data_IF_919257383590
#
_entry.id   IF_919257383590
#
_cell.length_a   1.000
_cell.length_b   1.000
_cell.length_c   1.000
_cell.angle_alpha   90.00
_cell.angle_beta   90.00
_cell.angle_gamma   90.00
#
_symmetry.space_group_name_H-M   'P 1'
#
loop_
_entity.id
_entity.type
_entity.pdbx_description
1 polymer ?
#
# COMPACT_ATOMS: atom_id res chain seq x y z
N UNK A 1 12.45 -12.44 1.85
CA UNK A 1 13.20 -11.52 3.08
C UNK A 1 13.70 -10.18 2.43
N UNK A 2 13.38 -9.27 2.82
CA UNK A 2 13.97 -7.63 2.98
C UNK A 2 14.42 -6.90 4.25
N UNK A 3 15.51 -6.58 4.17
CA UNK A 3 15.92 -5.82 5.32
C UNK A 3 16.96 -4.41 5.37
N UNK A 4 16.60 -3.40 6.07
CA UNK A 4 17.95 -2.54 5.53
C UNK A 4 18.63 -2.04 7.02
N UNK A 5 19.92 -1.94 6.78
CA UNK A 5 20.75 -0.77 8.05
C UNK A 5 20.29 0.70 8.11
N UNK A 6 19.89 1.14 7.10
CA UNK A 6 19.36 2.63 6.72
C UNK A 6 20.13 3.07 5.63
N UNK A 7 20.91 2.71 5.32
CA UNK A 7 21.85 2.84 4.33
C UNK A 7 21.86 1.89 3.11
N UNK A 8 21.85 0.70 3.65
CA UNK A 8 21.69 -0.41 2.33
C UNK A 8 20.88 -1.31 2.76
N UNK A 9 20.43 -1.95 1.64
CA UNK A 9 19.10 -2.43 1.40
C UNK A 9 19.81 -4.38 1.04
N UNK A 10 19.05 -5.01 2.08
CA UNK A 10 19.33 -6.55 1.66
C UNK A 10 18.21 -7.17 1.42
N UNK A 11 18.98 -8.35 0.65
CA UNK A 11 17.19 -9.35 0.28
C UNK A 11 17.93 -10.95 0.69
N UNK A 12 16.96 -11.45 0.54
CA UNK A 12 17.24 -12.86 0.40
C UNK A 12 16.11 -13.72 0.68
N UNK A 13 16.18 -14.86 0.12
CA UNK A 13 14.70 -15.78 0.40
C UNK A 13 14.62 -16.13 -1.32
N UNK A 14 13.18 -16.51 -1.30
CA UNK A 14 12.99 -16.93 -2.70
C UNK A 14 12.07 -16.15 -3.41
N UNK A 15 12.82 -15.93 -4.90
CA UNK A 15 12.59 -14.78 -6.11
C UNK A 15 12.13 -15.08 -7.39
N UNK A 16 11.12 -16.21 -7.05
CA UNK A 16 10.12 -16.79 -8.73
C UNK A 16 9.42 -15.41 -9.01
N UNK A 17 8.91 -14.53 -8.41
CA UNK A 17 8.40 -13.14 -8.74
C UNK A 17 9.24 -11.93 -8.94
N UNK A 18 10.69 -12.38 -8.79
CA UNK A 18 11.31 -10.94 -8.92
C UNK A 18 11.40 -9.64 -7.90
N UNK A 19 10.85 -10.92 -6.77
CA UNK A 19 10.56 -9.85 -5.56
C UNK A 19 11.49 -9.57 -4.73
N UNK A 20 12.68 -9.91 -5.04
CA UNK A 20 14.01 -9.56 -4.44
C UNK A 20 15.20 -8.43 -5.01
N UNK A 21 14.54 -7.97 -6.60
CA UNK A 21 15.03 -7.01 -7.42
C UNK A 21 16.78 -7.15 -7.73
N UNK A 22 16.99 -8.25 -7.73
CA UNK A 22 18.10 -8.76 -8.17
C UNK A 22 18.48 -9.60 -9.37
N UNK A 23 17.85 -8.56 -10.43
CA UNK A 23 18.03 -8.82 -12.04
C UNK A 23 17.79 -10.05 -12.51
N UNK A 24 17.46 -11.40 -11.50
CA UNK A 24 17.19 -12.84 -12.16
C UNK A 24 16.19 -13.22 -11.26
N UNK A 25 15.95 -14.41 -11.35
CA UNK A 25 14.59 -15.16 -10.90
C UNK A 25 14.75 -16.13 -9.36
N UNK A 26 16.66 -16.80 -9.62
CA UNK A 26 17.08 -17.50 -8.84
C UNK A 26 16.94 -16.53 -7.23
N UNK A 27 16.13 -17.89 -6.49
CA UNK A 27 16.59 -17.67 -4.73
C UNK A 27 17.92 -17.35 -4.84
N UNK A 28 17.72 -16.56 -3.34
CA UNK A 28 19.03 -16.20 -2.65
C UNK A 28 19.09 -17.28 -1.40
N UNK A 29 19.67 -17.72 -0.44
CA UNK A 29 20.21 -18.12 0.34
C UNK A 29 20.74 -17.28 1.33
N UNK A 30 21.61 -16.58 0.71
CA UNK A 30 22.42 -16.09 1.88
C UNK A 30 21.55 -14.02 1.62
N UNK A 31 21.98 -13.07 2.75
CA UNK A 31 21.83 -11.88 2.42
C UNK A 31 22.44 -11.00 1.50
N UNK A 32 22.14 -10.54 -0.02
CA UNK A 32 22.99 -10.14 -0.96
C UNK A 32 22.14 -8.29 -1.00
N UNK A 33 23.15 -7.49 -0.51
CA UNK A 33 23.09 -6.19 -0.67
C UNK A 33 22.69 -5.60 -2.31
N UNK A 34 21.61 -5.41 -2.14
CA UNK A 34 20.96 -4.07 -3.30
C UNK A 34 21.13 -2.47 -3.36
N UNK A 35 21.94 -2.17 -4.40
CA UNK A 35 22.00 -0.88 -4.78
C UNK A 35 20.38 -0.24 -5.25
N UNK A 36 20.00 0.77 -4.64
CA UNK A 36 18.99 1.29 -5.13
C UNK A 36 19.40 2.86 -6.35
N UNK A 37 19.34 2.62 -7.23
CA UNK A 37 20.03 3.23 -8.46
C UNK A 37 19.09 4.74 -8.38
N UNK A 38 19.52 5.70 -7.35
CA UNK A 38 19.50 6.72 -7.62
C UNK A 38 20.08 7.45 -9.21
N UNK A 39 18.78 7.80 -9.88
CA UNK A 39 19.16 8.32 -10.86
C UNK A 39 19.41 9.92 -10.91
N UNK A 40 21.22 10.03 -11.21
CA UNK A 40 21.76 11.39 -11.24
C UNK A 40 22.11 11.71 -9.94
N UNK A 41 23.71 11.85 -10.35
CA UNK A 41 24.66 12.50 -9.53
C UNK A 41 23.62 14.61 -9.16
N UNK A 42 23.08 14.44 -8.08
CA UNK A 42 23.24 15.53 -7.68
C UNK A 42 24.30 16.90 -8.46
N UNK A 43 23.52 17.12 -9.47
CA UNK A 43 24.41 18.41 -9.70
C UNK A 43 25.60 19.01 -8.60
N UNK A 44 26.99 18.69 -8.76
CA UNK A 44 27.82 18.92 -8.51
C UNK A 44 28.04 20.27 -8.73
N UNK A 45 27.23 21.05 -7.91
CA UNK A 45 27.25 22.59 -7.87
C UNK A 45 27.63 23.69 -6.41
N UNK A 46 27.73 21.79 -4.95
CA UNK A 46 27.75 22.92 -3.60
C UNK A 46 28.63 22.00 -3.15
N UNK A 47 29.81 22.31 -3.71
CA UNK A 47 31.10 21.70 -2.47
C UNK A 47 31.16 21.65 -0.92
N UNK A 48 30.66 20.71 -0.31
CA UNK A 48 31.13 20.77 1.26
C UNK A 48 29.82 20.02 1.90
N UNK A 49 28.65 19.59 1.50
CA UNK A 49 27.96 18.24 2.25
C UNK A 49 28.49 17.45 2.21
N UNK A 50 28.72 17.07 3.41
CA UNK A 50 28.93 15.44 4.41
C UNK A 50 27.77 14.36 4.02
N UNK A 51 26.51 14.89 3.83
CA UNK A 51 25.67 14.13 4.50
C UNK A 51 24.27 14.44 3.56
N UNK A 52 24.88 13.87 2.22
CA UNK A 52 23.94 13.76 0.89
C UNK A 52 23.48 12.04 0.87
N UNK A 53 23.49 11.26 1.67
CA UNK A 53 23.52 10.12 1.55
C UNK A 53 21.97 9.09 1.25
N UNK A 54 21.54 8.53 0.93
CA UNK A 54 20.71 7.92 0.75
C UNK A 54 20.31 6.81 1.23
N UNK A 55 19.13 7.16 2.51
CA UNK A 55 19.09 5.90 3.15
C UNK A 55 17.62 5.48 3.20
N UNK A 56 16.97 4.15 3.26
CA UNK A 56 15.90 3.53 3.16
C UNK A 56 15.01 4.09 4.58
N UNK A 57 13.66 4.79 4.51
CA UNK A 57 13.01 4.87 5.64
C UNK A 57 11.94 3.61 5.92
N UNK A 58 11.43 3.22 4.71
CA UNK A 58 10.51 2.38 5.09
C UNK A 58 10.50 0.84 3.71
N UNK A 59 10.54 -0.20 3.77
CA UNK A 59 10.16 -1.45 3.32
C UNK A 59 8.93 -1.66 3.59
N UNK A 60 8.44 -2.51 2.12
CA UNK A 60 7.06 -3.65 2.19
C UNK A 60 6.96 -4.31 1.15
N UNK A 61 6.94 -5.70 1.41
CA UNK A 61 7.03 -6.79 0.73
C UNK A 61 6.22 -7.51 0.83
N UNK A 62 5.20 -7.77 -0.51
CA UNK A 62 4.57 -8.70 -0.45
C UNK A 62 5.06 -9.80 -1.69
N UNK A 63 4.07 -11.10 -1.38
CA UNK A 63 4.44 -12.40 -2.42
C UNK A 63 4.97 -11.51 -3.98
N UNK A 64 3.95 -10.73 -4.53
CA UNK A 64 4.49 -10.38 -5.78
C UNK A 64 5.61 -8.98 -6.17
N UNK A 65 5.58 -8.28 -5.41
CA UNK A 65 6.06 -7.26 -5.36
C UNK A 65 6.85 -6.43 -3.84
N UNK A 66 7.87 -5.68 -4.36
CA UNK A 66 8.44 -4.90 -3.14
C UNK A 66 8.38 -3.71 -3.46
N UNK A 67 8.12 -2.87 -2.40
CA UNK A 67 7.95 -1.17 -2.34
C UNK A 67 8.90 -0.73 -1.41
N UNK A 68 9.99 0.08 -1.67
CA UNK A 68 10.87 0.55 -0.64
C UNK A 68 10.74 2.18 -0.78
N UNK A 69 10.79 3.14 0.45
CA UNK A 69 10.76 4.29 0.79
C UNK A 69 11.97 4.97 0.86
N UNK A 70 12.71 5.98 0.55
CA UNK A 70 14.60 6.70 0.71
C UNK A 70 13.87 8.11 1.10
N UNK A 71 14.95 8.57 1.69
CA UNK A 71 14.97 9.73 2.11
C UNK A 71 15.32 11.08 0.80
N UNK A 72 15.14 10.52 -0.30
CA UNK A 72 15.57 11.36 -1.17
C UNK A 72 14.16 12.40 -1.35
N UNK A 73 14.23 13.67 -1.77
CA UNK A 73 12.95 14.67 -1.95
C UNK A 73 12.26 14.48 -2.90
N UNK A 74 12.63 13.74 -4.05
CA UNK A 74 12.04 13.47 -5.18
C UNK A 74 12.10 11.86 -5.59
N UNK A 75 11.15 11.05 -6.38
CA UNK A 75 11.60 9.95 -6.68
C UNK A 75 11.72 9.16 -6.10
N UNK A 76 11.45 9.14 -5.01
CA UNK A 76 11.81 8.30 -3.17
C UNK A 76 11.29 7.00 -2.88
N UNK A 77 10.42 6.60 -4.13
CA UNK A 77 9.87 5.24 -3.94
C UNK A 77 10.23 4.61 -5.24
N UNK A 78 10.60 3.32 -4.69
CA UNK A 78 11.33 2.38 -5.62
C UNK A 78 10.38 1.03 -5.37
N UNK A 79 10.06 0.31 -6.28
CA UNK A 79 9.26 -0.77 -6.97
C UNK A 79 10.31 -1.85 -7.61
N UNK A 80 9.70 -3.18 -7.48
CA UNK A 80 10.35 -4.58 -8.35
C UNK A 80 9.41 -5.50 -8.02
N UNK A 81 9.47 -6.29 -8.97
CA UNK A 81 8.43 -7.69 -8.97
C UNK A 81 7.52 -8.17 -9.89
N UNK A 82 6.17 -8.12 -9.43
CA UNK A 82 4.86 -8.69 -10.83
C UNK A 82 4.36 -7.35 -11.22
N UNK A 83 4.30 -7.20 -12.47
CA UNK A 83 3.60 -5.56 -12.84
C UNK A 83 2.46 -6.01 -12.83
N UNK A 84 1.59 -7.24 -12.71
CA UNK A 84 0.13 -7.52 -12.74
C UNK A 84 -0.83 -7.35 -11.84
N UNK A 85 -2.07 -6.41 -12.38
CA UNK A 85 -2.92 -5.91 -11.69
C UNK A 85 -2.16 -3.84 -11.26
N UNK A 86 -1.39 -3.71 -12.36
CA UNK A 86 -0.92 -2.12 -11.94
C UNK A 86 -0.13 -2.28 -10.60
N UNK A 87 0.55 -3.05 -9.63
CA UNK A 87 0.16 -2.78 -8.93
C UNK A 87 2.10 -2.35 -7.98
N UNK A 88 2.56 -1.87 -9.18
CA UNK A 88 3.65 -1.28 -9.73
C UNK A 88 3.57 0.40 -10.28
N UNK A 89 2.78 0.49 -10.24
CA UNK A 89 2.19 1.81 -10.63
C UNK A 89 2.39 2.20 -11.67
N UNK A 90 2.26 1.27 -12.95
CA UNK A 90 2.90 0.50 -14.12
C UNK A 90 1.88 -0.33 -14.65
N UNK A 91 1.25 -0.30 -16.27
CA UNK A 91 0.69 -2.11 -16.67
C UNK A 91 1.46 -2.93 -16.76
N UNK A 92 1.30 -3.93 -16.47
CA UNK A 92 1.94 -5.48 -16.97
C UNK A 92 3.16 -5.42 -17.17
N UNK A 93 4.19 -4.70 -16.45
CA UNK A 93 5.60 -5.21 -16.68
C UNK A 93 5.77 -5.27 -15.62
N UNK A 94 6.47 -6.90 -15.73
CA UNK A 94 7.89 -7.14 -14.28
C UNK A 94 8.87 -6.31 -14.53
N UNK A 95 9.33 -6.16 -13.24
CA UNK A 95 10.53 -5.65 -12.45
C UNK A 95 11.27 -6.16 -12.20
N UNK A 96 12.57 -6.69 -12.35
CA UNK A 96 13.52 -7.76 -12.14
C UNK A 96 14.64 -7.06 -11.18
N UNK A 97 14.24 -5.21 -11.07
CA UNK A 97 15.48 -4.63 -10.54
C UNK A 97 14.29 -3.46 -9.82
N UNK A 98 14.92 -2.84 -8.71
CA UNK A 98 14.35 -1.78 -8.13
C UNK A 98 14.49 -0.61 -9.23
N UNK A 99 13.32 -0.09 -9.38
CA UNK A 99 13.16 1.21 -10.24
C UNK A 99 12.48 2.32 -9.65
N UNK A 100 12.79 3.71 -10.25
CA UNK A 100 11.76 4.70 -9.22
C UNK A 100 9.74 4.45 -10.14
N UNK A 101 9.19 4.42 -9.08
CA UNK A 101 7.91 4.59 -9.40
C UNK A 101 7.38 5.96 -10.08
N UNK A 102 7.17 5.84 -11.20
CA UNK A 102 6.41 6.75 -12.08
C UNK A 102 5.62 7.71 -11.51
N UNK A 103 4.92 8.96 -12.12
CA UNK A 103 4.18 9.88 -11.92
C UNK A 103 3.71 9.95 -10.46
N UNK A 104 4.55 10.07 -8.99
CA UNK A 104 5.06 10.31 -8.44
C UNK A 104 5.63 11.13 -7.85
N UNK A 105 5.14 12.85 -7.54
CA UNK A 105 6.11 13.32 -7.40
C UNK A 105 5.98 14.23 -5.42
N UNK A 106 5.48 13.67 -4.62
CA UNK A 106 5.32 13.55 -3.06
C UNK A 106 6.74 12.72 -2.65
N UNK A 107 6.85 13.16 -1.31
CA UNK A 107 7.44 11.89 -0.50
C UNK A 107 7.33 11.10 0.24
N UNK A 108 7.26 10.08 0.26
CA UNK A 108 6.81 9.18 1.10
C UNK A 108 7.57 9.56 2.11
N UNK A 109 6.71 8.83 3.10
CA UNK A 109 7.22 8.14 4.27
C UNK A 109 7.24 6.84 4.84
N UNK A 110 5.77 6.27 4.59
CA UNK A 110 5.32 5.04 4.78
C UNK A 110 5.14 4.26 3.14
N UNK A 111 5.64 2.85 2.81
CA UNK A 111 4.51 2.49 1.44
C UNK A 111 4.15 0.68 1.99
N UNK A 112 3.25 0.41 1.55
CA UNK A 112 2.44 -0.91 1.57
C UNK A 112 2.36 -1.28 0.68
N UNK A 113 3.15 -3.08 0.33
CA UNK A 113 2.86 -4.09 -0.39
C UNK A 113 1.92 -5.17 0.02
N UNK A 114 0.48 -5.13 -0.91
CA UNK A 114 -0.36 -5.96 -0.64
C UNK A 114 -0.31 -6.88 -2.21
N UNK A 115 -1.27 -8.06 -2.04
CA UNK A 115 -1.23 -9.19 -3.06
C UNK A 115 -1.44 -8.06 -3.94
N UNK A 116 -2.64 -7.17 -4.18
CA UNK A 116 -2.97 -6.90 -5.65
C UNK A 116 -2.90 -5.05 -5.77
N UNK A 117 -2.42 -4.41 -4.51
CA UNK A 117 -2.40 -3.10 -4.49
C UNK A 117 -0.98 -2.43 -3.49
N UNK A 118 -0.83 -1.26 -3.74
CA UNK A 118 0.35 -0.77 -2.98
C UNK A 118 -0.68 0.67 -2.66
N UNK A 119 -0.28 0.76 -1.16
CA UNK A 119 -0.62 2.24 -0.63
C UNK A 119 0.77 3.07 -0.38
N UNK A 120 0.53 4.44 -0.32
CA UNK A 120 2.38 5.05 0.17
C UNK A 120 1.55 5.99 1.17
N UNK A 121 1.72 6.55 1.87
CA UNK A 121 1.87 7.73 3.37
C UNK A 121 2.80 8.55 2.95
N UNK A 122 2.46 9.73 2.73
CA UNK A 122 3.29 11.12 2.35
C UNK A 122 4.03 11.46 3.86
N UNK A 123 5.25 12.03 3.54
CA UNK A 123 5.83 12.96 4.86
C UNK A 123 4.67 14.33 5.47
N UNK A 124 3.77 14.50 4.62
CA UNK A 124 2.33 15.45 4.90
C UNK A 124 1.31 14.71 5.33
N UNK A 125 1.24 13.45 5.72
CA UNK A 125 -0.07 12.18 5.83
C UNK A 125 -1.03 11.79 4.71
N UNK A 126 -0.47 12.58 3.44
CA UNK A 126 -1.51 12.16 2.63
C UNK A 126 -1.46 10.58 1.99
N UNK A 127 -2.55 9.93 1.91
CA UNK A 127 -2.56 8.36 1.07
C UNK A 127 -2.78 8.58 -0.42
N UNK A 128 -1.80 7.71 -1.19
CA UNK A 128 -1.98 7.41 -2.38
C UNK A 128 -1.95 5.94 -2.67
N UNK A 129 -3.01 5.62 -3.72
CA UNK A 129 -3.27 4.01 -3.34
C UNK A 129 -2.88 3.40 -5.10
N UNK A 130 -3.24 2.58 -5.78
CA UNK A 130 -2.45 1.87 -7.04
C UNK A 130 -2.51 0.40 -7.05
N UNK A 131 -3.09 -0.02 -7.92
CA UNK A 131 -3.08 -1.84 -8.41
C UNK A 131 -4.79 -1.60 -8.38
N UNK A 132 -4.93 -2.87 -7.93
CA UNK A 132 -6.32 -3.13 -8.34
C UNK A 132 -7.46 -2.61 -7.14
N UNK A 133 -8.65 -2.25 -7.90
CA UNK A 133 -9.83 -2.04 -7.36
C UNK A 133 -11.00 -2.97 -7.27
N UNK A 134 -11.11 -4.19 -7.50
CA UNK A 134 -12.05 -5.31 -7.71
C UNK A 134 -12.65 -5.29 -5.99
N UNK A 135 -11.97 -5.24 -4.80
CA UNK A 135 -12.27 -5.16 -3.67
C UNK A 135 -12.87 -3.53 -2.61
N UNK A 136 -12.43 -3.01 -3.76
CA UNK A 136 -12.54 -1.68 -2.88
C UNK A 136 -11.66 -1.21 -2.15
N UNK A 137 -10.48 -1.65 -2.25
CA UNK A 137 -9.42 -1.69 -1.69
C UNK A 137 -8.38 -0.41 -1.51
N UNK A 138 -8.68 0.29 -2.96
CA UNK A 138 -7.82 2.11 -3.47
C UNK A 138 -8.49 3.31 -2.44
N UNK A 139 -9.69 2.75 -1.81
CA UNK A 139 -10.21 3.87 -1.13
C UNK A 139 -11.20 4.76 -1.99
N UNK A 140 -11.57 4.67 -3.20
CA UNK A 140 -12.29 5.75 -4.08
C UNK A 140 -12.73 4.79 -5.12
N UNK A 141 -14.28 5.43 -5.66
CA UNK A 141 -14.39 4.72 -6.91
C UNK A 141 -13.62 4.95 -8.39
N UNK A 142 -13.56 3.69 -9.27
CA UNK A 142 -12.82 4.33 -11.10
C UNK A 142 -14.03 5.82 -11.13
N UNK A 143 -13.35 6.06 -11.56
CA UNK A 143 -14.33 6.93 -12.87
C UNK A 143 -14.59 6.40 -14.10
N UNK A 144 -15.19 6.00 -15.17
CA UNK A 144 -15.08 6.40 -16.44
C UNK A 144 -14.49 6.85 -16.76
N UNK A 145 -13.24 6.20 -17.53
CA UNK A 145 -12.42 6.92 -19.21
C UNK A 145 -11.10 7.41 -18.00
N UNK A 146 -10.45 6.92 -16.92
CA UNK A 146 -9.51 7.60 -16.49
C UNK A 146 -8.44 6.32 -16.39
N UNK A 147 -9.01 5.10 -16.96
CA UNK A 147 -8.35 4.03 -16.94
C UNK A 147 -7.56 3.69 -18.15
N UNK A 148 -6.40 4.27 -18.97
CA UNK A 148 -5.41 4.47 -20.06
C UNK A 148 -5.87 5.15 -21.28
N UNK A 149 -4.73 5.92 -21.62
CA UNK A 149 -4.50 5.90 -23.12
C UNK A 149 -4.20 4.74 -23.33
N UNK A 150 -5.07 4.14 -24.51
CA UNK A 150 -4.79 3.36 -25.40
C UNK A 150 -4.73 4.28 -26.45
N UNK A 151 -3.92 4.41 -26.84
CA UNK A 151 -3.39 4.34 -28.78
C UNK A 151 -4.31 3.14 -29.57
N UNK A 152 -5.21 3.06 -29.67
CA UNK A 152 -5.37 2.84 -31.27
C UNK A 152 -7.52 2.09 -31.38
N UNK A 153 -7.98 3.16 -32.27
CA UNK A 153 -8.82 3.02 -32.52
C UNK A 153 -10.15 2.37 -32.19
N UNK A 154 -11.36 3.04 -31.68
CA UNK A 154 -12.93 2.32 -32.64
C UNK A 154 -13.46 1.58 -31.68
N UNK A 155 -14.12 1.46 -31.13
CA UNK A 155 -15.64 0.92 -31.11
C UNK A 155 -16.30 1.65 -29.54
N UNK A 156 -17.27 2.55 -29.97
CA UNK A 156 -18.53 2.80 -28.71
C UNK A 156 -19.28 1.78 -28.72
N UNK A 157 -19.43 1.15 -27.40
CA UNK A 157 -20.38 0.38 -27.36
C UNK A 157 -20.95 0.88 -25.93
N UNK A 158 -22.28 1.04 -26.17
CA UNK A 158 -23.37 1.30 -25.02
C UNK A 158 -23.80 0.39 -23.75
N UNK A 159 -24.10 1.11 -22.75
CA UNK A 159 -24.65 0.59 -21.70
C UNK A 159 -25.44 -0.55 -21.83
N UNK A 160 -25.42 -1.86 -21.32
CA UNK A 160 -26.81 -2.13 -21.02
C UNK A 160 -26.95 -2.35 -19.51
N UNK A 161 -27.75 -2.61 -19.13
CA UNK A 161 -28.60 -2.40 -17.43
C UNK A 161 -28.82 -3.82 -17.05
N UNK A 162 -28.55 -4.56 -16.46
CA UNK A 162 -28.63 -5.86 -15.78
C UNK A 162 -28.88 -5.33 -14.27
N UNK A 163 -30.26 -5.70 -13.72
CA UNK A 163 -30.10 -5.55 -12.12
C UNK A 163 -30.35 -6.93 -11.60
N UNK A 164 -29.19 -6.90 -11.19
CA UNK A 164 -29.10 -7.42 -9.57
C UNK A 164 -27.90 -7.25 -8.92
N UNK A 165 -28.25 -6.71 -7.71
CA UNK A 165 -27.61 -6.13 -6.54
C UNK A 165 -26.46 -6.28 -6.35
N UNK A 166 -25.09 -6.39 -7.16
CA UNK A 166 -23.72 -6.07 -6.89
C UNK A 166 -23.58 -4.77 -7.40
N UNK A 167 -23.55 -3.66 -6.71
CA UNK A 167 -23.08 -2.26 -7.62
C UNK A 167 -21.58 -2.49 -8.12
N UNK A 168 -21.46 -3.07 -9.49
CA UNK A 168 -20.45 -2.86 -10.20
C UNK A 168 -19.51 -1.65 -9.78
N UNK A 169 -18.33 -1.65 -9.26
CA UNK A 169 -17.20 -0.35 -9.22
C UNK A 169 -17.09 0.25 -10.81
N UNK A 170 -17.67 1.21 -10.87
CA UNK A 170 -17.39 1.72 -12.14
C UNK A 170 -16.36 2.43 -12.45
N UNK A 171 -15.16 1.75 -13.31
CA UNK A 171 -13.78 1.87 -14.07
C UNK A 171 -13.14 1.12 -14.77
N UNK A 172 -13.53 0.64 -15.19
CA UNK A 172 -13.07 -0.81 -16.11
C UNK A 172 -12.41 -1.03 -17.19
N UNK A 173 -10.59 -1.39 -16.84
CA UNK A 173 -10.03 -1.90 -18.31
C UNK A 173 -10.39 -3.10 -18.63
N UNK A 174 -10.42 -2.90 -19.91
CA UNK A 174 -10.34 -4.05 -20.92
C UNK A 174 -9.26 -4.97 -20.81
N UNK A 175 -9.20 -6.19 -20.71
CA UNK A 175 -7.99 -7.05 -20.35
C UNK A 175 -7.87 -7.40 -21.92
N UNK A 176 -6.30 -8.11 -22.42
CA UNK A 176 -6.49 -8.43 -23.80
C UNK A 176 -7.76 -9.62 -23.53
N UNK A 177 -8.08 -10.06 -23.24
CA UNK A 177 -8.87 -11.52 -22.80
C UNK A 177 -10.29 -10.64 -22.86
N UNK A 178 -10.48 -9.72 -22.79
CA UNK A 178 -12.33 -8.57 -22.81
C UNK A 178 -12.49 -8.83 -21.56
N UNK A 179 -11.50 -9.30 -20.64
CA UNK A 179 -12.34 -9.42 -19.09
C UNK A 179 -12.17 -7.79 -18.10
N UNK A 180 -13.03 -7.39 -17.77
CA UNK A 180 -12.87 -6.06 -17.11
C UNK A 180 -11.67 -5.93 -15.75
N UNK A 181 -11.37 -5.02 -16.01
CA UNK A 181 -10.15 -4.93 -14.87
C UNK A 181 -10.39 -3.77 -13.98
N UNK A 182 -10.67 -3.86 -12.95
CA UNK A 182 -10.88 -2.45 -11.93
C UNK A 182 -9.37 -2.70 -11.48
N UNK A 183 -8.46 -1.61 -12.30
CA UNK A 183 -7.72 -0.78 -12.18
C UNK A 183 -6.45 0.22 -12.21
N UNK A 184 -6.32 0.75 -10.75
CA UNK A 184 -5.71 2.42 -10.79
C UNK A 184 -4.26 2.04 -11.26
N UNK A 185 -3.94 2.70 -11.89
CA UNK A 185 -2.47 2.27 -12.70
C UNK A 185 -1.46 3.13 -12.44
N UNK A 186 -1.78 4.67 -11.99
CA UNK A 186 -0.44 5.40 -11.33
C UNK A 186 -1.16 5.58 -9.90
N UNK A 187 -0.56 6.25 -9.02
CA UNK A 187 -0.70 6.78 -7.92
C UNK A 187 -1.67 7.89 -7.67
N UNK A 188 -3.02 7.64 -7.31
CA UNK A 188 -4.03 8.11 -6.77
C UNK A 188 -4.23 8.56 -5.81
N UNK A 189 -4.38 10.14 -5.17
CA UNK A 189 -4.54 10.25 -3.46
C UNK A 189 -5.77 10.24 -2.98
N UNK A 190 -6.26 9.14 -2.25
CA UNK A 190 -7.31 8.85 -1.51
C UNK A 190 -7.86 9.96 -0.80
N UNK A 191 -8.99 10.33 -0.98
CA UNK A 191 -10.24 11.59 -0.25
C UNK A 191 -11.03 11.36 0.47
N UNK A 192 -12.19 11.92 0.42
CA UNK A 192 -13.21 11.66 0.93
C UNK A 192 -12.42 11.84 2.63
N UNK A 193 -12.95 11.12 3.51
CA UNK A 193 -12.50 11.41 4.99
C UNK A 193 -11.21 11.59 5.75
N UNK A 194 -10.49 11.17 4.79
CA UNK A 194 -9.06 11.06 4.72
C UNK A 194 -8.31 12.87 4.42
N UNK A 195 -9.33 13.19 3.20
CA UNK A 195 -8.84 14.69 2.52
C UNK A 195 -8.13 15.45 3.89
N UNK A 196 -8.72 15.92 5.03
CA UNK A 196 -8.39 16.77 5.70
C UNK A 196 -7.39 16.33 6.89
N UNK A 197 -7.02 14.65 6.99
CA UNK A 197 -6.75 14.38 8.19
C UNK A 197 -4.95 14.14 7.86
N UNK A 198 -4.10 14.12 8.91
CA UNK A 198 -2.63 13.87 8.77
C UNK A 198 -2.75 11.82 9.20
N UNK A 199 -2.29 11.11 7.89
CA UNK A 199 -2.03 9.79 8.23
C UNK A 199 -0.79 9.43 8.94
N UNK A 200 -0.80 8.91 9.54
CA UNK A 200 0.64 8.36 10.31
C UNK A 200 1.46 7.33 9.69
N UNK A 201 0.53 6.21 9.47
CA UNK A 201 0.39 5.21 8.75
C UNK A 201 -0.61 4.08 8.30
N UNK A 202 0.03 3.42 7.98
CA UNK A 202 -1.51 1.90 6.96
C UNK A 202 -0.62 0.67 6.71
N UNK A 203 -1.43 -0.09 6.67
CA UNK A 203 -1.69 -1.43 6.27
C UNK A 203 -2.81 -2.38 5.29
N UNK A 204 -2.33 -3.05 4.95
CA UNK A 204 -3.12 -3.83 3.93
C UNK A 204 -3.09 -5.24 3.52
N UNK A 205 -4.56 -5.61 3.59
CA UNK A 205 -4.47 -7.10 2.59
C UNK A 205 -4.97 -7.13 1.85
N UNK A 206 -4.71 -8.38 0.74
CA UNK A 206 -5.56 -8.29 -0.33
C UNK A 206 -6.96 -8.01 -0.37
N UNK A 207 -7.55 -7.68 0.15
CA UNK A 207 -9.18 -7.23 0.33
C UNK A 207 -9.41 -5.97 0.69
N UNK A 208 -8.67 -5.53 1.36
CA UNK A 208 -9.04 -4.06 2.80
C UNK A 208 -7.77 -3.25 3.40
N UNK A 209 -7.81 -2.10 3.65
CA UNK A 209 -6.85 -1.22 3.58
C UNK A 209 -7.05 -0.63 5.11
N UNK A 210 -6.36 -0.11 5.70
CA UNK A 210 -5.96 0.30 7.08
C UNK A 210 -5.37 1.64 6.86
N UNK A 211 -6.13 3.02 7.23
CA UNK A 211 -5.11 3.76 7.89
C UNK A 211 -5.13 4.30 9.56
N UNK A 212 -4.52 5.17 10.10
CA UNK A 212 -4.15 5.71 11.20
C UNK A 212 -4.22 7.02 11.06
N UNK A 213 -4.87 7.76 12.09
CA UNK A 213 -3.92 9.31 12.38
C UNK A 213 -3.84 9.01 14.09
N UNK A 214 -3.73 10.36 14.54
CA UNK A 214 -3.24 10.74 16.21
C UNK A 214 -4.60 10.45 16.68
N UNK A 215 -5.66 10.45 16.30
CA UNK A 215 -7.04 9.91 17.18
C UNK A 215 -8.08 8.90 16.18
N UNK A 216 -7.61 8.71 15.23
CA UNK A 216 -8.69 7.47 14.66
C UNK A 216 -8.04 6.80 13.77
N UNK A 217 -8.64 5.65 13.81
CA UNK A 217 -8.15 4.35 12.69
C UNK A 217 -10.05 4.56 11.65
N UNK A 218 -8.92 4.52 10.49
CA UNK A 218 -9.93 4.20 8.97
C UNK A 218 -9.64 2.79 8.19
N UNK A 219 -11.07 1.97 7.65
CA UNK A 219 -10.72 0.95 7.29
C UNK A 219 -11.50 1.13 5.77
N UNK A 220 -11.45 0.53 4.89
CA UNK A 220 -12.22 0.72 3.21
C UNK A 220 -11.48 -1.18 3.12
N UNK A 221 -12.80 -1.18 2.00
CA UNK A 221 -12.56 -2.72 1.07
C UNK A 221 -13.63 -3.97 1.57
N UNK A 222 -13.22 -4.55 0.86
CA UNK A 222 -13.89 -6.01 1.21
C UNK A 222 -14.38 -6.29 2.16
N UNK A 223 -15.70 -6.05 3.64
CA UNK A 223 -15.54 -6.51 4.70
C UNK A 223 -16.05 -7.66 5.20
N UNK A 224 -15.35 -8.67 5.93
CA UNK A 224 -15.77 -10.07 6.09
C UNK A 224 -15.59 -10.10 7.67
N UNK A 225 -16.14 -9.05 8.18
CA UNK A 225 -16.04 -8.61 9.93
C UNK A 225 -14.50 -7.82 10.54
N UNK A 226 -14.04 -7.85 9.69
CA UNK A 226 -12.51 -7.06 10.21
C UNK A 226 -12.22 -5.75 10.08
N UNK A 227 -13.27 -5.16 9.35
CA UNK A 227 -13.49 -3.42 9.30
C UNK A 227 -14.20 -2.88 10.70
N UNK A 228 -14.04 -3.52 11.48
CA UNK A 228 -14.69 -2.94 12.92
C UNK A 228 -16.45 -2.35 12.52
N UNK A 229 -16.97 -2.70 11.59
CA UNK A 229 -18.53 -2.31 11.65
C UNK A 229 -18.92 -4.05 10.99
N UNK A 230 -20.65 -3.70 11.43
CA UNK A 230 -21.80 -4.83 10.79
C UNK A 230 -21.09 -5.14 9.70
N UNK A 231 -20.56 -6.74 8.71
CA UNK A 231 -20.17 -7.17 7.46
C UNK A 231 -21.38 -7.20 6.65
N UNK A 232 -22.55 -7.35 7.57
CA UNK A 232 -24.25 -7.77 7.05
C UNK A 232 -24.82 -5.96 5.81
N UNK A 233 -24.66 -4.92 7.05
CA UNK A 233 -25.22 -3.86 6.86
C UNK A 233 -23.98 -2.99 5.71
N UNK A 234 -22.84 -3.52 5.45
CA UNK A 234 -21.61 -2.83 4.69
C UNK A 234 -20.52 -3.95 4.44
N UNK A 235 -20.62 -4.92 3.19
CA UNK A 235 -20.16 -5.93 2.74
C UNK A 235 -19.06 -5.07 2.19
N UNK A 236 -19.17 -3.94 1.44
CA UNK A 236 -17.97 -3.31 0.88
C UNK A 236 -18.32 -2.10 1.31
N UNK A 237 -16.84 -1.69 1.45
CA UNK A 237 -17.11 -0.18 2.00
C UNK A 237 -15.84 0.39 1.32
N UNK A 238 -16.11 1.36 -0.05
CA UNK A 238 -15.23 1.47 -1.03
C UNK A 238 -14.67 2.62 -0.39
N UNK A 239 -14.53 3.40 -0.03
CA UNK A 239 -14.18 4.73 0.62
C UNK A 239 -13.55 4.76 2.38
N UNK A 240 -12.75 5.23 2.74
CA UNK A 240 -11.84 5.30 4.06
C UNK A 240 -13.61 5.65 5.23
N UNK A 241 -13.36 4.85 5.44
CA UNK A 241 -14.48 5.12 6.72
C UNK A 241 -14.01 4.86 8.20
N UNK A 242 -14.25 5.39 9.19
CA UNK A 242 -13.97 5.93 10.47
C UNK A 242 -14.52 4.78 11.44
N UNK A 243 -13.35 3.93 12.26
CA UNK A 243 -13.83 3.02 13.36
C UNK A 243 -13.92 3.67 14.50
N UNK A 244 -15.26 3.24 15.11
CA UNK A 244 -16.09 3.91 16.65
C UNK A 244 -15.54 3.10 17.57
N UNK A 245 -15.07 1.95 16.93
CA UNK A 245 -14.62 1.17 18.26
C UNK A 245 -13.76 1.08 18.92
N UNK A 246 -12.95 1.85 18.34
CA UNK A 246 -11.38 1.84 18.79
C UNK A 246 -11.16 3.64 18.85
N UNK A 247 -11.44 3.99 20.22
CA UNK A 247 -11.16 5.36 21.40
C UNK A 247 -10.00 5.41 21.20
N UNK A 248 -8.82 4.64 21.82
CA UNK A 248 -7.07 5.22 22.11
C UNK A 248 -6.83 5.37 21.04
N UNK A 249 -5.38 6.31 20.97
CA UNK A 249 -4.72 6.53 19.82
C UNK A 249 -4.32 5.36 19.64
N UNK A 250 -3.88 5.08 18.13
CA UNK A 250 -3.37 4.04 17.34
C UNK A 250 -2.01 4.62 17.06
N UNK A 251 -1.01 3.58 17.61
CA UNK A 251 0.27 3.27 17.02
C UNK A 251 0.98 2.46 16.15
N UNK A 252 0.28 1.44 15.92
CA UNK A 252 0.30 1.01 14.55
C UNK A 252 -0.61 -0.36 14.32
N UNK A 253 -0.91 -0.58 12.86
CA UNK A 253 -1.42 -1.44 12.07
C UNK A 253 -0.95 -2.67 12.01
N UNK A 254 -1.76 -3.30 11.52
CA UNK A 254 -1.74 -4.95 10.60
C UNK A 254 -2.70 -5.43 10.00
N UNK A 255 -2.86 -5.53 8.82
CA UNK A 255 -3.58 -6.38 8.05
C UNK A 255 -3.51 -7.67 7.47
N UNK A 256 -4.62 -8.73 7.55
CA UNK A 256 -4.65 -10.05 7.01
C UNK A 256 -6.10 -10.19 6.06
N UNK A 257 -6.32 -10.86 5.70
CA UNK A 257 -8.06 -11.45 5.52
C UNK A 257 -9.13 -10.85 6.14
N UNK A 258 -8.82 -11.93 7.25
CA UNK A 258 -9.42 -11.50 7.82
C UNK A 258 -9.58 -10.96 9.78
N UNK A 259 -8.92 -10.19 9.37
CA UNK A 259 -8.71 -9.53 10.64
C UNK A 259 -7.87 -7.77 10.34
N UNK A 260 -8.12 -6.93 11.23
CA UNK A 260 -7.04 -5.82 11.78
C UNK A 260 -6.98 -5.90 12.94
N UNK A 261 -5.08 -5.58 13.32
CA UNK A 261 -5.08 -5.69 14.33
C UNK A 261 -4.38 -4.25 14.58
N UNK A 262 -4.34 -3.67 15.77
CA UNK A 262 -3.94 -2.34 16.14
C UNK A 262 -3.63 -2.51 17.36
N UNK A 263 -2.21 -1.90 17.77
CA UNK A 263 -1.24 -1.64 18.98
C UNK A 263 -1.56 -0.21 19.23
N UNK A 264 -2.29 0.29 20.06
CA UNK A 264 -1.95 1.21 20.45
C UNK A 264 -1.83 1.85 21.80
N UNK A 265 -1.40 3.15 22.12
CA UNK A 265 -0.99 3.85 22.89
C UNK A 265 -0.73 3.65 24.18
N UNK A 266 -1.63 2.76 24.49
CA UNK A 266 -1.74 1.84 26.01
C UNK A 266 -1.14 0.77 26.25
N UNK A 267 -0.49 0.31 24.92
CA UNK A 267 0.31 -0.82 24.76
C UNK A 267 -0.54 -2.07 24.80
N UNK A 268 -2.28 -2.03 25.09
CA UNK A 268 -2.56 -3.11 24.09
C UNK A 268 -2.92 -3.37 22.45
N UNK A 269 -3.33 -4.84 22.53
CA UNK A 269 -3.63 -4.51 20.94
C UNK A 269 -5.00 -4.85 20.60
N UNK A 270 -5.70 -4.26 19.97
CA UNK A 270 -6.89 -4.24 19.43
C UNK A 270 -7.38 -5.36 18.44
N UNK A 271 -7.72 -6.19 18.35
CA UNK A 271 -7.97 -7.13 16.94
C UNK A 271 -9.61 -6.99 16.57
N UNK A 272 -9.72 -6.34 15.37
CA UNK A 272 -10.96 -6.57 14.42
C UNK A 272 -11.42 -7.47 14.14
N UNK A 273 -12.31 -8.52 14.06
CA UNK A 273 -12.74 -10.39 13.41
C UNK A 273 -13.97 -10.41 13.81
N UNK A 274 -14.51 -11.26 12.65
CA UNK A 274 -15.66 -11.92 12.53
C UNK A 274 -16.90 -10.78 13.02
N UNK A 275 -17.19 -9.25 13.14
CA UNK A 275 -17.23 -8.74 13.32
C UNK A 275 -17.55 -8.29 14.71
N UNK A 276 -16.33 -8.63 15.38
CA UNK A 276 -15.96 -8.33 17.25
C UNK A 276 -14.58 -7.67 17.16
N UNK A 277 -14.56 -7.67 18.79
CA UNK A 277 -13.01 -6.71 18.89
C UNK A 277 -12.97 -7.51 19.84
N UNK A 278 -11.60 -7.93 19.87
CA UNK A 278 -10.85 -8.66 20.74
C UNK A 278 -9.72 -8.12 21.53
N UNK A 279 -9.10 -7.36 22.79
CA UNK A 279 -8.33 -6.42 23.36
C UNK A 279 -7.48 -7.71 24.01
N UNK A 280 -6.20 -7.29 23.95
CA UNK A 280 -5.14 -8.47 24.07
C UNK A 280 -4.48 -7.23 25.02
N UNK A 281 -4.49 -7.43 26.37
CA UNK A 281 -3.66 -6.87 27.40
C UNK A 281 -2.28 -7.23 27.35
N UNK A 282 -1.33 -6.10 26.82
CA UNK A 282 0.06 -6.71 27.38
C UNK A 282 0.68 -6.06 29.10
N UNK A 283 1.30 -7.04 29.49
CA UNK A 283 1.60 -6.63 31.14
C UNK A 283 2.73 -5.51 30.64
N UNK A 284 2.07 -4.21 31.22
CA UNK A 284 3.69 -3.41 31.55
C UNK A 284 4.49 -4.23 32.10
N UNK A 285 5.78 -4.29 31.52
CA UNK A 285 6.71 -4.19 32.05
C UNK A 285 7.23 -3.53 33.74
N UNK A 286 6.25 -4.11 34.77
CA UNK A 286 7.20 -3.56 36.09
C UNK A 286 8.32 -3.28 36.07
N UNK A 287 8.53 -2.11 35.97
CA UNK A 287 10.15 -1.41 36.43
C UNK A 287 10.20 -1.41 38.12
N UNK A 288 10.46 -2.64 38.68
CA UNK A 288 10.79 -2.58 39.84
C UNK A 288 11.88 -1.63 40.08
N UNK A 289 11.80 0.13 40.42
CA UNK A 289 12.67 0.67 40.88
C UNK A 289 12.82 -0.07 42.38
N UNK A 290 13.33 -0.93 42.37
CA UNK A 290 14.40 -1.44 43.70
C UNK A 290 15.74 -0.60 42.99
N UNK A 291 15.90 0.46 44.03
CA UNK A 291 17.27 1.34 44.62
C UNK A 291 17.62 0.78 46.15
#
# INVERSE_FOLDING_TARGET
NIASDGCDLFVWGTNRNYTLGLSRDNDSALPERVKLQAREPYEAGVAGSRFNRTYVRDISMSRWHTVVATNERRKNVYVCGIGSQARLGRMAQTQTRFEPLRDFSETAQTVVASSDHTLIVTTQGTVYSFGSNRMGQLGFLLEEGQGILSSSSGTKRSAATSHTGCTSLQGTIIGANGVELDLQVTPRRVLGPLKREVVLGAAASRIHSVAYTADALYTWGTNNGQLGYDRHSAPLQVQPRRVTLISAPVRQVAATEFATACLLETWDVTVLHGDAHYRIPFPTPRITSDM
#
